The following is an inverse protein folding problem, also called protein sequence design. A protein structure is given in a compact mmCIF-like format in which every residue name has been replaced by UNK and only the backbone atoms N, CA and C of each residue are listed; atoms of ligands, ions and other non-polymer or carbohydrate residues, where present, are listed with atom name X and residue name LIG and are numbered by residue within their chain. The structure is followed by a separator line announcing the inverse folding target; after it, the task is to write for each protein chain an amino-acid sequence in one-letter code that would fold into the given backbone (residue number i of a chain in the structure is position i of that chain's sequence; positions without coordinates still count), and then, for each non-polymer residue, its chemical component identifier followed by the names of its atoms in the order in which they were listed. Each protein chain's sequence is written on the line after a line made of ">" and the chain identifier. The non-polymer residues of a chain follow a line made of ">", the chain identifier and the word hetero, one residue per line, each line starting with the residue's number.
data_IF_669496745313
#
_entry.id   IF_669496745313
#
_cell.length_a   1.000
_cell.length_b   1.000
_cell.length_c   1.000
_cell.angle_alpha   90.00
_cell.angle_beta   90.00
_cell.angle_gamma   90.00
#
_symmetry.space_group_name_H-M   'P 1'
#
loop_
_entity.id
_entity.type
_entity.pdbx_description
1 polymer ?
#
# COMPACT_ATOMS: atom_id res chain seq x y z
N UNK A 1 4.28 -3.51 -11.00
CA UNK A 1 3.62 -3.44 -11.92
C UNK A 1 2.72 -5.10 -12.24
N UNK A 2 3.10 -5.91 -11.68
CA UNK A 2 2.26 -7.07 -11.63
C UNK A 2 1.06 -7.04 -10.48
N UNK A 3 1.12 -6.66 -9.60
CA UNK A 3 0.62 -6.18 -8.21
C UNK A 3 -0.72 -5.06 -8.55
N UNK A 4 -0.16 -4.32 -9.50
CA UNK A 4 -1.37 -3.53 -9.85
C UNK A 4 -2.38 -4.11 -10.77
N UNK A 5 -1.64 -4.98 -12.08
CA UNK A 5 -2.47 -5.97 -12.84
C UNK A 5 -3.00 -6.70 -12.19
N UNK A 6 -2.61 -7.39 -10.89
CA UNK A 6 -3.32 -8.81 -10.41
C UNK A 6 -4.69 -7.96 -9.62
N UNK A 7 -4.49 -6.62 -9.22
CA UNK A 7 -5.27 -6.07 -8.29
C UNK A 7 -6.67 -5.34 -9.48
N UNK A 8 -6.48 -5.10 -10.53
CA UNK A 8 -7.51 -4.69 -11.58
C UNK A 8 -8.24 -6.10 -11.98
N UNK A 9 -7.48 -7.27 -12.37
CA UNK A 9 -8.14 -8.03 -12.82
C UNK A 9 -9.29 -8.51 -11.81
N UNK A 10 -8.68 -8.24 -10.98
CA UNK A 10 -9.69 -8.93 -9.98
C UNK A 10 -10.92 -8.21 -9.51
N UNK A 11 -10.46 -7.02 -9.89
CA UNK A 11 -12.23 -6.06 -10.09
C UNK A 11 -12.58 -6.59 -11.21
N UNK A 12 -12.03 -6.45 -12.29
CA UNK A 12 -12.97 -7.24 -13.79
C UNK A 12 -13.29 -8.39 -13.29
N UNK A 13 -13.05 -9.30 -12.73
CA UNK A 13 -13.01 -11.24 -12.98
C UNK A 13 -14.27 -11.05 -11.65
N UNK A 14 -14.85 -9.82 -10.79
CA UNK A 14 -15.82 -9.95 -9.89
C UNK A 14 -15.46 -11.27 -8.73
N UNK A 15 -14.66 -11.85 -8.54
CA UNK A 15 -13.85 -12.84 -7.76
C UNK A 15 -13.98 -13.22 -6.38
N UNK A 16 -14.28 -11.74 -5.78
CA UNK A 16 -14.27 -11.28 -4.46
C UNK A 16 -15.52 -10.82 -3.72
N UNK A 17 -16.38 -11.84 -3.72
CA UNK A 17 -18.13 -11.05 -2.66
C UNK A 17 -17.94 -10.51 -1.63
N UNK A 18 -17.03 -10.19 -1.19
CA UNK A 18 -16.36 -9.35 -0.21
C UNK A 18 -16.15 -7.98 -0.87
N UNK A 19 -16.15 -7.44 -2.22
CA UNK A 19 -15.72 -6.38 -2.88
C UNK A 19 -17.25 -5.74 -3.87
N UNK A 20 -18.32 -6.81 -3.99
CA UNK A 20 -19.11 -5.96 -4.47
C UNK A 20 -19.55 -5.24 -3.84
N UNK A 21 -20.27 -4.40 -2.48
CA UNK A 21 -20.12 -3.46 -2.20
C UNK A 21 -19.42 -1.98 -2.20
N UNK A 22 -18.12 -2.68 -2.26
CA UNK A 22 -17.57 -1.84 -2.65
C UNK A 22 -16.56 -1.36 -3.92
N UNK A 23 -16.83 -1.61 -4.85
CA UNK A 23 -16.46 -1.62 -6.38
C UNK A 23 -17.40 -0.26 -6.82
N UNK A 24 -18.47 -0.09 -6.42
CA UNK A 24 -19.10 1.00 -7.46
C UNK A 24 -18.94 2.25 -6.71
N UNK A 25 -19.24 2.60 -5.72
CA UNK A 25 -19.00 4.05 -5.54
C UNK A 25 -17.77 4.76 -4.81
N UNK A 26 -16.58 3.17 -4.62
CA UNK A 26 -15.67 3.50 -4.56
C UNK A 26 -14.58 3.38 -5.83
N UNK A 27 -14.97 2.91 -7.02
CA UNK A 27 -14.11 2.47 -8.04
C UNK A 27 -14.54 4.45 -8.38
N UNK A 28 -15.86 5.02 -8.70
CA UNK A 28 -16.29 6.72 -9.07
C UNK A 28 -15.43 7.56 -8.26
N UNK A 29 -15.30 7.66 -6.83
CA UNK A 29 -14.37 8.50 -6.26
C UNK A 29 -13.31 8.56 -6.13
N UNK A 30 -12.35 7.57 -6.12
CA UNK A 30 -10.91 7.28 -6.26
C UNK A 30 -10.62 7.37 -7.79
N UNK A 31 -11.42 6.57 -8.65
CA UNK A 31 -10.81 7.07 -10.05
C UNK A 31 -10.78 8.67 -10.02
N UNK A 32 -11.98 9.06 -10.31
CA UNK A 32 -12.31 10.69 -10.37
C UNK A 32 -11.11 11.44 -9.49
N UNK A 33 -11.07 10.98 -8.25
CA UNK A 33 -9.96 11.96 -7.36
C UNK A 33 -8.59 11.85 -7.85
N UNK A 34 -8.54 10.17 -8.31
CA UNK A 34 -7.13 10.65 -9.11
C UNK A 34 -6.71 11.06 -9.87
N UNK A 35 -7.92 10.73 -11.12
CA UNK A 35 -7.18 11.56 -12.51
C UNK A 35 -7.18 12.92 -12.21
N UNK A 36 -7.85 13.70 -11.32
CA UNK A 36 -7.93 14.97 -10.93
C UNK A 36 -6.16 15.57 -10.29
N UNK A 37 -6.19 14.49 -9.46
CA UNK A 37 -4.72 14.87 -8.61
C UNK A 37 -3.75 14.68 -9.92
N UNK A 38 -4.05 13.72 -10.53
CA UNK A 38 -2.74 13.60 -12.06
C UNK A 38 -2.71 14.77 -13.19
N UNK A 39 -3.78 14.94 -13.66
CA UNK A 39 -4.37 15.95 -13.94
C UNK A 39 -4.09 17.58 -13.62
N UNK A 40 -3.67 17.82 -12.22
CA UNK A 40 -3.49 18.72 -11.58
C UNK A 40 -1.89 19.01 -11.17
N UNK A 41 -0.95 17.82 -10.98
CA UNK A 41 0.06 17.41 -11.10
C UNK A 41 1.52 18.50 -11.59
N UNK A 42 2.00 19.34 -11.16
CA UNK A 42 2.62 20.75 -12.20
C UNK A 42 3.73 19.58 -12.72
N UNK A 43 4.61 18.84 -12.44
CA UNK A 43 5.56 18.09 -13.47
C UNK A 43 5.25 16.21 -13.03
N UNK A 44 5.34 15.98 -14.57
CA UNK A 44 5.41 14.83 -14.84
C UNK A 44 6.71 14.06 -14.12
N UNK A 45 6.50 13.03 -12.79
CA UNK A 45 7.78 12.35 -12.77
C UNK A 45 8.00 11.13 -13.93
N UNK A 46 9.23 10.57 -14.48
CA UNK A 46 9.32 9.29 -14.58
C UNK A 46 9.35 8.49 -13.99
N UNK A 47 9.12 7.07 -14.03
CA UNK A 47 9.19 6.04 -13.42
C UNK A 47 10.10 5.48 -12.98
N UNK A 48 11.48 6.10 -14.14
CA UNK A 48 12.66 5.66 -14.05
C UNK A 48 13.43 6.19 -12.77
N UNK A 49 12.68 7.50 -12.73
CA UNK A 49 13.15 8.16 -11.74
C UNK A 49 13.20 7.19 -10.18
N UNK A 50 12.23 6.52 -10.07
CA UNK A 50 11.85 5.89 -8.85
C UNK A 50 12.65 5.25 -8.36
N UNK A 51 14.01 5.55 -7.26
CA UNK A 51 14.77 4.65 -6.85
C UNK A 51 14.27 2.96 -6.83
N UNK A 52 14.90 2.23 -7.50
CA UNK A 52 15.00 0.80 -7.71
C UNK A 52 16.40 0.52 -6.86
N UNK A 53 15.53 -1.06 -6.21
CA UNK A 53 17.01 -2.01 -5.84
C UNK A 53 16.62 -3.47 -6.37
N UNK A 54 17.31 -4.08 -6.67
CA UNK A 54 17.77 -5.50 -7.51
C UNK A 54 18.99 -6.39 -6.59
N UNK A 55 18.17 -7.41 -6.21
CA UNK A 55 19.51 -7.89 -5.04
C UNK A 55 18.84 -9.40 -5.41
N UNK A 56 19.85 -10.86 -5.16
CA UNK A 56 19.68 -12.23 -5.31
C UNK A 56 19.57 -12.55 -4.15
N UNK A 57 19.24 -11.18 -2.70
CA UNK A 57 19.39 -11.86 -1.87
C UNK A 57 17.89 -11.13 -1.13
N UNK A 58 17.23 -12.17 -0.74
CA UNK A 58 16.02 -11.41 0.24
C UNK A 58 16.07 -10.98 1.21
N UNK A 59 17.34 -10.91 2.07
CA UNK A 59 17.41 -10.20 3.46
C UNK A 59 18.01 -9.06 3.06
N UNK A 60 18.72 -8.80 1.81
CA UNK A 60 18.98 -7.46 1.35
C UNK A 60 17.54 -6.21 1.16
N UNK A 61 16.74 -7.25 0.14
CA UNK A 61 15.69 -6.60 -0.19
C UNK A 61 15.11 -6.00 0.90
N UNK A 62 14.53 -6.97 2.21
CA UNK A 62 14.05 -6.34 3.38
C UNK A 62 14.93 -5.34 4.04
N UNK A 63 16.32 -5.05 4.09
CA UNK A 63 17.01 -4.63 4.92
C UNK A 63 16.44 -3.17 3.93
N UNK A 64 16.91 -3.05 2.65
CA UNK A 64 16.74 -1.88 1.79
C UNK A 64 14.78 -1.45 2.00
N UNK A 65 14.04 -1.84 1.83
CA UNK A 65 12.56 -1.72 2.07
C UNK A 65 12.69 -1.34 3.87
N UNK A 66 13.39 -2.02 4.96
CA UNK A 66 13.30 -1.17 6.27
C UNK A 66 14.00 -0.05 6.11
N UNK A 67 14.77 0.76 5.46
CA UNK A 67 15.75 1.88 5.46
C UNK A 67 14.60 2.77 4.90
N UNK A 68 14.44 2.83 3.52
CA UNK A 68 13.07 3.21 3.05
C UNK A 68 12.05 3.68 4.17
N UNK A 69 11.42 2.44 4.61
CA UNK A 69 10.58 3.19 5.77
C UNK A 69 10.62 3.51 6.52
N UNK A 70 12.03 3.64 7.53
CA UNK A 70 12.87 4.64 8.01
C UNK A 70 13.34 6.03 7.67
N UNK A 71 13.18 6.11 6.11
CA UNK A 71 13.61 7.34 5.80
C UNK A 71 12.44 8.28 5.94
N UNK A 72 10.86 7.72 6.02
CA UNK A 72 10.18 8.77 5.91
C UNK A 72 9.15 8.70 7.21
N UNK A 73 10.49 7.87 8.50
CA UNK A 73 9.54 8.64 9.89
C UNK A 73 9.20 6.94 10.60
N UNK A 74 9.07 6.07 9.96
CA UNK A 74 8.39 4.66 10.08
C UNK A 74 9.40 3.63 10.44
N UNK A 75 9.51 4.24 12.21
CA UNK A 75 10.76 2.97 12.74
C UNK A 75 10.53 1.75 12.95
N UNK A 76 9.56 1.36 13.23
CA UNK A 76 9.00 -0.21 13.68
C UNK A 76 8.21 -1.08 12.31
N UNK A 77 8.91 -2.02 12.31
CA UNK A 77 8.02 -3.18 11.96
C UNK A 77 8.25 -4.54 12.99
N UNK A 78 7.03 -4.78 12.56
CA UNK A 78 6.68 -6.22 14.00
C UNK A 78 6.76 -7.34 12.89
N UNK A 79 7.59 -8.47 12.93
CA UNK A 79 6.45 -9.65 12.56
C UNK A 79 6.56 -10.56 13.55
N UNK A 80 5.00 -11.01 13.59
CA UNK A 80 4.62 -11.73 13.94
C UNK A 80 4.43 -13.54 13.75
N UNK A 81 5.09 -14.42 14.31
CA UNK A 81 5.24 -15.59 13.84
C UNK A 81 4.02 -16.07 14.24
N UNK A 82 2.76 -16.54 12.83
CA UNK A 82 1.60 -17.44 13.24
C UNK A 82 1.96 -19.10 12.74
N UNK A 83 3.23 -19.49 13.00
CA UNK A 83 3.37 -20.90 11.96
C UNK A 83 2.96 -21.74 13.03
N UNK A 84 2.16 -22.59 12.01
CA UNK A 84 1.58 -23.96 13.09
C UNK A 84 2.51 -24.89 12.73
N UNK A 85 3.01 -25.33 13.29
CA UNK A 85 4.17 -26.73 13.73
C UNK A 85 3.48 -28.38 13.13
N UNK A 86 2.01 -28.08 13.03
CA UNK A 86 0.86 -29.36 12.55
C UNK A 86 1.28 -29.25 10.38
N UNK A 87 1.51 -28.56 10.57
CA UNK A 87 1.18 -27.95 8.87
C UNK A 87 2.40 -27.57 8.27
N UNK A 88 3.87 -27.46 9.20
CA UNK A 88 5.16 -26.95 8.65
C UNK A 88 5.12 -25.99 7.32
N UNK A 89 4.37 -24.73 7.32
CA UNK A 89 4.27 -23.48 6.82
C UNK A 89 4.61 -22.87 7.39
N UNK A 90 5.85 -21.73 7.07
CA UNK A 90 6.19 -20.54 7.52
C UNK A 90 4.95 -19.76 7.46
N UNK A 91 4.75 -18.91 8.20
CA UNK A 91 3.15 -17.92 8.47
C UNK A 91 3.61 -16.77 9.21
N UNK A 92 4.21 -15.63 8.43
CA UNK A 92 4.16 -14.21 9.32
C UNK A 92 3.28 -13.62 8.77
N UNK A 93 3.02 -12.62 10.01
CA UNK A 93 1.92 -11.56 9.96
C UNK A 93 3.39 -10.16 10.53
N UNK A 94 3.12 -9.51 9.50
CA UNK A 94 3.72 -8.21 9.48
C UNK A 94 2.25 -7.42 10.21
N UNK A 95 3.47 -6.49 11.32
CA UNK A 95 2.64 -4.99 11.68
C UNK A 95 3.34 -3.94 11.69
N UNK A 96 2.72 -2.61 10.89
CA UNK A 96 3.90 -1.72 10.72
C UNK A 96 3.21 -0.40 11.18
N UNK A 97 3.57 -0.09 12.98
CA UNK A 97 2.38 1.05 13.02
C UNK A 97 3.12 2.57 12.16
N UNK A 98 1.98 3.28 12.01
CA UNK A 98 2.33 4.62 11.47
C UNK A 98 2.17 4.53 9.93
N UNK A 99 1.64 2.52 9.28
CA UNK A 99 1.05 2.62 7.70
C UNK A 99 -0.09 2.86 8.05
N UNK A 100 -0.90 3.25 7.01
CA UNK A 100 -2.27 3.33 6.96
C UNK A 100 -2.88 2.28 5.97
N UNK A 101 -4.17 1.62 6.55
CA UNK A 101 -4.44 0.56 5.86
C UNK A 101 -6.13 0.98 4.48
N UNK A 102 -6.39 0.63 4.51
CA UNK A 102 -7.75 1.43 3.48
C UNK A 102 -8.05 2.40 3.90
N UNK A 103 -7.93 3.38 2.72
CA UNK A 103 -8.05 4.54 3.20
C UNK A 103 -9.72 4.97 2.36
N UNK A 104 -10.29 3.77 1.62
CA UNK A 104 -11.54 3.85 1.06
C UNK A 104 -12.12 3.44 2.29
N UNK A 105 -12.03 2.84 3.22
CA UNK A 105 -12.75 2.03 3.98
C UNK A 105 -13.68 3.02 4.57
N UNK A 106 -15.25 2.76 5.11
CA UNK A 106 -15.94 3.62 5.45
C UNK A 106 -15.68 4.03 6.82
N UNK A 107 -15.31 3.04 7.74
CA UNK A 107 -14.76 3.41 8.80
C UNK A 107 -13.30 3.99 9.33
N UNK A 108 -12.90 4.14 8.11
CA UNK A 108 -10.92 4.97 7.87
C UNK A 108 -11.05 6.04 8.59
N UNK A 109 -9.74 6.01 9.68
CA UNK A 109 -10.02 7.32 10.24
C UNK A 109 -8.39 7.44 9.53
N UNK A 110 -8.25 9.00 9.27
CA UNK A 110 -6.84 9.28 8.72
C UNK A 110 -5.91 9.11 10.40
N UNK A 111 -4.81 8.51 10.54
CA UNK A 111 -3.83 8.23 11.76
C UNK A 111 -3.53 9.89 11.12
N UNK A 112 -1.95 10.47 12.39
CA UNK A 112 -1.35 11.20 12.78
C UNK A 112 -0.75 12.01 11.32
N UNK A 113 0.06 10.40 10.82
CA UNK A 113 0.69 11.07 9.13
C UNK A 113 -0.09 11.05 8.55
N UNK A 114 -1.16 10.58 8.13
CA UNK A 114 -1.98 11.38 7.35
C UNK A 114 -2.99 12.70 7.16
N UNK A 115 -2.92 12.69 8.52
CA UNK A 115 -3.28 14.09 8.83
C UNK A 115 -2.26 15.38 8.95
N UNK A 116 -1.14 14.75 9.30
CA UNK A 116 0.09 15.86 8.51
C UNK A 116 0.19 15.90 6.96
N UNK A 117 0.09 15.04 6.12
CA UNK A 117 0.37 14.97 4.98
C UNK A 117 -0.93 16.23 4.30
N UNK A 118 -1.84 15.53 4.76
CA UNK A 118 -3.25 16.50 4.38
C UNK A 118 -3.02 18.12 4.89
N UNK A 119 -2.49 18.22 6.35
CA UNK A 119 -2.44 19.80 5.94
C UNK A 119 -1.07 20.70 6.07
N UNK A 120 -0.39 19.84 5.34
CA UNK A 120 1.15 20.57 4.45
C UNK A 120 0.64 21.05 2.73
N UNK A 121 -0.43 20.66 2.93
CA UNK A 121 -0.56 21.20 1.34
C UNK A 121 -1.50 22.18 1.28
N UNK A 122 -1.27 23.52 2.48
CA UNK A 122 -2.08 24.61 2.63
C UNK A 122 -0.42 25.92 2.07
#
# INVERSE_FOLDING_TARGET
>A
MTEAAQIRLTYIAGIRDDLLDYAESAKDRLGAALLDAVSQAAEARSFADVPDFNSNDVTADLRWELERLRAVGVDRAIAVDLTRPEFGIPVVRMVIPGLEWDCTHPRYVPGPRARRAAGGAA
#
